data_IF_978964336376
#
_entry.id   IF_978964336376
#
_cell.length_a   1.000
_cell.length_b   1.000
_cell.length_c   1.000
_cell.angle_alpha   90.00
_cell.angle_beta   90.00
_cell.angle_gamma   90.00
#
_symmetry.space_group_name_H-M   'P 1'
#
loop_
_entity.id
_entity.type
_entity.pdbx_description
1 polymer ?
#
# COMPACT_ATOMS: atom_id res chain seq x y z
N UNK A 1 -26.42 23.06 24.57
CA UNK A 1 -25.20 22.89 24.95
C UNK A 1 -24.34 23.77 24.85
N UNK A 2 -22.96 23.50 25.84
CA UNK A 2 -22.19 24.60 26.67
C UNK A 2 -20.86 24.18 25.64
N UNK A 3 -19.79 25.12 25.49
CA UNK A 3 -18.86 25.81 24.52
C UNK A 3 -18.07 24.32 25.03
N UNK A 4 -18.47 23.90 26.31
CA UNK A 4 -16.86 22.61 27.04
C UNK A 4 -17.78 21.08 26.19
N UNK A 5 -19.05 20.89 25.82
CA UNK A 5 -20.13 20.07 25.41
C UNK A 5 -19.68 19.82 24.33
N UNK A 6 -19.89 21.22 23.30
CA UNK A 6 -19.50 20.86 22.00
C UNK A 6 -17.83 20.70 21.66
N UNK A 7 -16.99 20.98 22.35
CA UNK A 7 -15.63 20.81 22.21
C UNK A 7 -15.27 19.42 22.62
N UNK A 8 -15.61 18.63 23.77
CA UNK A 8 -15.83 17.31 24.04
C UNK A 8 -16.19 16.45 23.07
N UNK A 9 -17.98 16.66 22.36
CA UNK A 9 -18.61 15.73 21.41
C UNK A 9 -17.12 16.28 19.73
N UNK A 10 -16.76 16.81 19.26
CA UNK A 10 -15.73 17.30 18.06
C UNK A 10 -14.54 16.42 18.68
N UNK A 11 -13.85 16.18 19.69
CA UNK A 11 -13.01 15.50 20.04
C UNK A 11 -13.42 14.13 19.72
N UNK A 12 -14.53 13.88 20.03
CA UNK A 12 -14.88 12.52 20.06
C UNK A 12 -14.65 11.88 18.91
N UNK A 13 -15.51 12.93 18.11
CA UNK A 13 -15.83 12.58 16.97
C UNK A 13 -15.14 12.40 16.08
N UNK A 14 -13.74 12.97 16.18
CA UNK A 14 -12.62 12.92 15.71
C UNK A 14 -11.88 11.64 15.90
N UNK A 15 -11.86 11.63 16.91
CA UNK A 15 -10.83 9.82 17.55
C UNK A 15 -11.97 9.09 17.25
N UNK A 16 -13.53 8.79 16.94
CA UNK A 16 -13.91 7.54 16.05
C UNK A 16 -13.76 7.42 14.89
N UNK A 17 -13.51 8.74 13.94
CA UNK A 17 -13.06 8.79 12.24
C UNK A 17 -11.75 8.47 12.12
N UNK A 18 -10.72 8.79 13.49
CA UNK A 18 -9.46 8.47 13.09
C UNK A 18 -9.07 6.74 13.19
N UNK A 19 -9.84 6.59 14.52
CA UNK A 19 -9.99 4.60 14.36
C UNK A 19 -10.50 4.00 13.46
N UNK A 20 -11.78 4.30 12.64
CA UNK A 20 -12.09 3.98 11.55
C UNK A 20 -11.20 4.09 10.39
N UNK A 21 -10.21 5.00 10.31
CA UNK A 21 -9.76 5.13 9.14
C UNK A 21 -8.66 4.26 9.52
N UNK A 22 -7.85 4.09 10.42
CA UNK A 22 -6.65 3.66 10.93
C UNK A 22 -7.27 1.84 10.63
N UNK A 23 -8.30 1.30 11.42
CA UNK A 23 -9.04 0.16 10.96
C UNK A 23 -8.97 0.11 9.34
N UNK A 24 -9.64 0.37 8.68
CA UNK A 24 -9.47 0.79 7.02
C UNK A 24 -8.44 0.44 6.69
N UNK A 25 -7.27 1.08 6.65
CA UNK A 25 -6.17 1.40 6.11
C UNK A 25 -5.13 -0.42 6.41
N UNK A 26 -5.26 -0.35 7.94
CA UNK A 26 -4.84 -2.05 8.20
C UNK A 26 -5.43 -3.15 7.80
N UNK A 27 -6.74 -3.35 7.04
CA UNK A 27 -7.40 -4.08 6.61
C UNK A 27 -6.71 -4.43 5.13
N UNK A 28 -6.62 -3.26 4.29
CA UNK A 28 -6.25 -2.99 3.16
C UNK A 28 -4.81 -3.15 3.23
N UNK A 29 -4.55 -3.20 3.98
CA UNK A 29 -2.64 -3.73 3.67
C UNK A 29 -2.67 -4.83 4.13
N UNK A 30 -3.39 -6.24 5.25
CA UNK A 30 -3.70 -7.07 5.55
C UNK A 30 -4.03 -7.81 4.50
N UNK A 31 -5.06 -6.93 3.63
CA UNK A 31 -5.66 -8.14 2.54
C UNK A 31 -4.27 -8.42 1.45
N UNK A 32 -3.43 -7.33 1.08
CA UNK A 32 -2.28 -7.86 0.41
C UNK A 32 -0.96 -7.76 0.70
N UNK A 33 -0.77 -7.93 2.12
CA UNK A 33 0.59 -8.80 2.30
C UNK A 33 1.27 -10.31 1.82
N UNK A 34 -0.01 -10.84 1.97
CA UNK A 34 0.23 -12.56 1.05
C UNK A 34 0.43 -12.54 -0.16
N UNK A 35 0.15 -11.11 -1.11
CA UNK A 35 0.65 -10.74 -2.39
C UNK A 35 1.61 -10.40 -2.52
N UNK A 36 2.47 -9.67 -2.00
CA UNK A 36 3.43 -9.17 -1.93
C UNK A 36 4.67 -9.51 -1.35
N UNK A 37 5.77 -9.55 -1.86
CA UNK A 37 7.35 -9.78 -1.39
C UNK A 37 7.66 -7.98 -1.10
N UNK A 38 9.01 -8.53 -0.55
CA UNK A 38 9.17 -6.97 0.04
C UNK A 38 10.34 -6.72 -1.10
N UNK A 39 10.22 -5.29 -1.60
CA UNK A 39 10.81 -4.53 -2.73
C UNK A 39 9.40 -4.54 -3.97
N UNK A 40 8.66 -5.38 -4.26
CA UNK A 40 7.49 -5.27 -5.06
C UNK A 40 7.14 -3.84 -5.02
N UNK A 41 6.49 -3.01 -5.99
CA UNK A 41 5.78 -2.14 -6.01
C UNK A 41 4.90 -2.08 -7.59
N UNK A 42 4.28 -0.84 -7.79
CA UNK A 42 3.24 -0.86 -8.54
C UNK A 42 3.15 0.89 -8.66
N UNK A 43 2.75 1.49 -9.67
CA UNK A 43 2.22 2.77 -9.51
C UNK A 43 1.31 3.20 -10.78
N UNK A 44 0.23 3.91 -10.41
CA UNK A 44 -0.61 4.47 -11.02
C UNK A 44 -0.55 5.85 -11.03
N UNK A 45 -0.50 6.45 -12.08
CA UNK A 45 -0.71 7.66 -12.52
C UNK A 45 -2.38 8.66 -12.14
N UNK A 46 -2.48 9.46 -11.12
CA UNK A 46 -3.63 10.15 -10.65
C UNK A 46 -3.60 11.70 -11.19
N UNK A 47 -4.26 11.88 -12.66
CA UNK A 47 -4.16 13.23 -13.28
C UNK A 47 -2.73 13.48 -13.06
N UNK A 48 -2.00 14.42 -12.73
CA UNK A 48 -0.81 14.98 -12.52
C UNK A 48 0.26 14.22 -11.16
N UNK A 49 -0.32 13.04 -10.53
CA UNK A 49 0.62 12.76 -9.54
C UNK A 49 0.60 11.09 -9.82
N UNK A 50 2.03 10.62 -9.80
CA UNK A 50 1.75 9.70 -9.74
C UNK A 50 2.25 9.10 -8.56
N UNK A 51 1.64 7.79 -8.22
CA UNK A 51 1.12 7.29 -6.73
C UNK A 51 1.94 5.91 -6.90
N UNK A 52 2.51 6.21 -5.98
CA UNK A 52 3.27 4.71 -6.10
C UNK A 52 2.72 3.54 -4.41
N UNK A 53 2.89 2.76 -5.17
CA UNK A 53 2.29 1.45 -3.54
C UNK A 53 3.58 0.53 -3.60
N UNK A 54 4.29 0.40 -2.75
CA UNK A 54 5.42 -0.34 -2.38
C UNK A 54 5.04 -1.65 -0.84
N UNK A 55 5.67 -3.01 -1.49
CA UNK A 55 5.56 -3.23 0.26
C UNK A 55 7.53 -3.68 0.39
N UNK A 56 7.40 -2.71 1.87
CA UNK A 56 8.39 -2.89 2.52
C UNK A 56 8.63 -3.42 3.66
N UNK A 57 10.22 -3.38 4.53
CA UNK A 57 10.43 -3.89 5.39
C UNK A 57 10.41 -2.66 6.87
N UNK A 58 9.71 -3.35 7.72
CA UNK A 58 10.27 -2.10 9.08
C UNK A 58 10.02 -3.04 10.27
N UNK A 59 11.10 -2.42 11.11
CA UNK A 59 10.82 -3.29 12.55
C UNK A 59 11.24 -4.85 12.22
N UNK A 60 11.11 -5.12 11.16
CA UNK A 60 11.54 -6.84 10.66
C UNK A 60 9.85 -7.00 10.42
N UNK A 61 9.23 -6.44 9.88
CA UNK A 61 7.44 -7.13 9.58
C UNK A 61 7.35 -6.47 8.05
N UNK A 62 6.71 -7.34 7.10
CA UNK A 62 6.48 -6.24 5.98
C UNK A 62 5.03 -5.89 6.22
N UNK A 63 5.29 -4.28 5.53
CA UNK A 63 4.47 -3.47 5.29
C UNK A 63 4.10 -2.98 3.91
N UNK A 64 3.08 -1.65 4.19
CA UNK A 64 2.39 -1.37 2.68
C UNK A 64 2.90 0.33 2.93
N UNK A 65 3.69 0.65 2.10
CA UNK A 65 3.71 2.12 1.76
C UNK A 65 3.62 3.07 0.44
N UNK A 66 2.80 3.95 0.92
CA UNK A 66 2.48 4.82 -0.55
C UNK A 66 3.36 5.92 -0.17
N UNK A 67 4.26 6.23 -1.77
CA UNK A 67 4.36 7.86 -2.11
C UNK A 67 4.19 8.55 -3.27
N UNK A 68 5.05 9.24 -3.37
CA UNK A 68 4.32 9.97 -4.84
C UNK A 68 5.47 10.46 -5.36
N UNK A 69 5.28 10.90 -6.86
CA UNK A 69 6.52 11.70 -7.78
C UNK A 69 7.15 13.48 -6.81
N UNK A 70 6.20 13.83 -6.07
CA UNK A 70 5.99 15.00 -5.32
C UNK A 70 6.50 14.81 -4.34
N UNK A 71 6.31 14.05 -3.62
CA UNK A 71 7.04 13.42 -1.90
C UNK A 71 7.48 11.76 -2.09
N UNK A 72 8.54 11.71 -2.42
CA UNK A 72 9.07 10.02 -2.47
C UNK A 72 9.66 9.52 -0.88
N UNK A 73 9.12 10.20 0.06
CA UNK A 73 9.29 9.83 1.43
C UNK A 73 8.01 8.42 1.26
N UNK A 74 8.87 7.25 1.82
CA UNK A 74 7.76 5.82 1.53
C UNK A 74 6.86 5.97 3.05
N UNK A 75 5.93 5.89 3.27
CA UNK A 75 4.66 6.61 4.04
C UNK A 75 3.88 5.24 4.29
N UNK A 76 4.58 4.29 5.29
CA UNK A 76 3.35 2.87 6.01
C UNK A 76 2.32 3.28 6.11
N UNK A 77 1.07 2.60 5.56
CA UNK A 77 -0.21 3.12 6.14
C UNK A 77 -0.78 2.77 7.43
N UNK A 78 -0.50 2.12 7.55
CA UNK A 78 -0.77 2.65 9.14
C UNK A 78 -0.03 3.60 9.86
N UNK A 79 0.91 4.26 9.47
CA UNK A 79 1.45 5.88 10.01
C UNK A 79 1.30 6.98 9.21
N UNK A 80 0.43 6.44 8.14
CA UNK A 80 -0.93 7.78 7.87
C UNK A 80 -1.45 8.75 8.69
N UNK A 81 -1.75 10.00 8.91
CA UNK A 81 -2.66 10.55 9.87
C UNK A 81 -3.32 11.94 8.90
N UNK A 82 -4.52 12.02 9.41
CA UNK A 82 -5.59 12.61 8.63
C UNK A 82 -5.09 14.31 8.49
N UNK A 83 -3.95 14.87 9.40
CA UNK A 83 -2.99 15.85 9.62
C UNK A 83 -2.61 16.39 8.93
N UNK A 84 -1.50 15.31 7.99
CA UNK A 84 -0.73 15.47 7.42
C UNK A 84 -0.98 14.91 6.38
N UNK A 85 -1.70 13.63 5.77
CA UNK A 85 -2.07 12.82 4.50
C UNK A 85 -3.09 12.73 4.43
N UNK A 86 -4.02 13.46 3.95
CA UNK A 86 -5.69 13.63 4.36
C UNK A 86 -5.78 13.24 3.04
N UNK A 87 -5.39 13.44 1.61
CA UNK A 87 -5.95 12.93 0.12
C UNK A 87 -5.09 12.04 -0.01
N UNK A 88 -4.17 11.27 0.40
CA UNK A 88 -3.01 9.44 0.19
C UNK A 88 -4.31 8.66 0.75
N UNK A 89 -4.68 9.07 1.93
CA UNK A 89 -5.81 8.66 3.35
C UNK A 89 -6.92 8.27 2.01
N UNK A 90 -7.54 9.01 1.62
CA UNK A 90 -8.99 9.19 1.26
C UNK A 90 -9.05 8.29 -0.33
N UNK A 91 -7.60 8.42 -0.99
CA UNK A 91 -7.30 7.73 -1.93
C UNK A 91 -7.21 6.22 -2.09
N UNK A 92 -5.99 5.96 -0.49
CA UNK A 92 -6.18 4.55 -0.86
C UNK A 92 -7.47 3.64 -0.54
N UNK A 93 -8.49 4.43 0.66
CA UNK A 93 -9.51 3.82 1.33
C UNK A 93 -10.71 3.73 -0.07
N UNK A 94 -10.81 4.46 -1.03
CA UNK A 94 -11.18 4.34 -2.22
C UNK A 94 -10.98 3.47 -3.48
N UNK A 95 -9.18 3.35 -3.38
CA UNK A 95 -9.31 2.21 -4.32
C UNK A 95 -8.31 1.12 -3.47
N UNK A 96 -8.73 0.64 -3.10
CA UNK A 96 -8.33 -0.80 -2.31
C UNK A 96 -8.55 -1.93 -3.37
N UNK A 97 -9.73 -1.72 -3.97
CA UNK A 97 -9.75 -2.83 -5.24
C UNK A 97 -8.33 -2.93 -5.97
N UNK A 98 -7.90 -1.23 -6.42
CA UNK A 98 -6.88 -1.11 -7.13
C UNK A 98 -5.74 -1.69 -7.07
N UNK A 99 -5.49 -1.56 -5.52
CA UNK A 99 -3.89 -1.91 -4.95
C UNK A 99 -4.41 -3.11 -4.62
N UNK A 100 -5.15 -3.98 -4.45
CA UNK A 100 -5.61 -5.77 -4.71
C UNK A 100 -4.54 -6.31 -5.86
N UNK A 101 -5.53 -5.92 -6.91
CA UNK A 101 -5.04 -6.21 -8.34
C UNK A 101 -3.91 -5.68 -8.48
N UNK A 102 -2.95 -4.19 -8.13
CA UNK A 102 -2.00 -4.29 -8.69
C UNK A 102 -0.89 -5.18 -8.05
N UNK A 103 -0.67 -5.73 -6.97
CA UNK A 103 0.06 -6.70 -6.27
C UNK A 103 -0.33 -7.74 -7.03
N UNK A 104 -1.55 -7.98 -6.88
CA UNK A 104 -1.58 -9.80 -7.51
C UNK A 104 -0.82 -9.72 -9.36
N UNK A 105 -0.94 -8.19 -10.04
CA UNK A 105 -0.29 -8.34 -11.25
C UNK A 105 0.94 -8.26 -11.33
N UNK A 106 1.76 -7.82 -10.35
CA UNK A 106 2.73 -7.93 -9.95
C UNK A 106 3.26 -9.25 -9.43
N UNK A 107 2.79 -9.99 -8.88
CA UNK A 107 2.82 -11.50 -8.69
C UNK A 107 2.80 -12.29 -9.71
N UNK A 108 1.51 -12.15 -10.84
CA UNK A 108 1.31 -12.81 -11.77
C UNK A 108 3.26 -12.41 -13.08
N UNK A 109 3.67 -11.05 -12.84
CA UNK A 109 4.47 -10.52 -13.79
C UNK A 109 5.94 -11.80 -13.69
N UNK A 110 5.96 -11.73 -12.04
CA UNK A 110 6.95 -11.93 -11.29
C UNK A 110 6.94 -13.95 -12.05
N UNK A 111 6.50 -14.54 -11.52
CA UNK A 111 5.96 -15.99 -12.12
C UNK A 111 6.43 -15.92 -13.18
N UNK A 112 5.38 -15.45 -14.31
CA UNK A 112 5.96 -15.37 -15.72
C UNK A 112 7.48 -15.15 -16.08
N UNK A 113 7.84 -14.54 -15.59
CA UNK A 113 9.22 -14.03 -15.67
C UNK A 113 10.25 -15.48 -15.21
N UNK A 114 9.78 -16.04 -14.31
CA UNK A 114 10.82 -17.25 -13.81
C UNK A 114 10.53 -17.99 -14.83
N UNK A 115 9.16 -18.48 -15.33
CA UNK A 115 8.79 -19.33 -16.45
C UNK A 115 9.85 -19.00 -17.53
N UNK A 116 9.92 -18.22 -18.19
CA UNK A 116 11.12 -17.79 -18.89
C UNK A 116 12.34 -18.18 -18.84
N UNK A 117 12.49 -17.58 -17.42
CA UNK A 117 14.09 -18.29 -17.25
C UNK A 117 14.51 -19.76 -17.60
N UNK A 118 13.25 -20.42 -16.96
CA UNK A 118 13.57 -22.17 -17.15
C UNK A 118 13.28 -22.55 -18.49
N UNK A 119 12.82 -22.15 -18.93
CA UNK A 119 12.83 -22.45 -20.68
C UNK A 119 13.49 -22.01 -21.10
N UNK A 120 14.05 -21.21 -21.06
CA UNK A 120 15.31 -20.45 -21.67
C UNK A 120 16.77 -21.35 -21.18
N UNK A 121 16.73 -21.58 -19.87
CA UNK A 121 17.40 -22.72 -19.44
C UNK A 121 17.77 -24.29 -20.13
N UNK A 122 16.46 -24.65 -20.01
CA UNK A 122 16.10 -25.67 -20.39
C UNK A 122 16.57 -25.90 -22.19
N UNK A 123 16.36 -24.53 -22.85
CA UNK A 123 16.45 -24.47 -24.21
C UNK A 123 18.01 -24.69 -24.91
N UNK A 124 19.01 -24.01 -23.73
CA UNK A 124 20.31 -23.29 -23.74
C UNK A 124 21.16 -25.33 -23.16
N UNK A 125 20.25 -26.40 -23.00
CA UNK A 125 20.70 -27.44 -22.60
C UNK A 125 21.84 -27.44 -21.38
N UNK A 126 21.79 -26.16 -20.16
CA UNK A 126 22.58 -26.19 -19.43
C UNK A 126 22.41 -27.72 -17.82
N UNK A 127 22.87 -28.17 -17.87
CA UNK A 127 23.25 -29.19 -17.07
C UNK A 127 23.22 -28.17 -15.86
N UNK A 128 22.69 -28.16 -14.92
CA UNK A 128 22.99 -27.34 -13.40
C UNK A 128 23.23 -28.82 -12.62
N UNK A 129 24.79 -29.27 -12.25
CA UNK A 129 24.88 -29.36 -11.20
C UNK A 129 25.82 -28.72 -10.23
#
# INVERSE_FOLDING_TARGET
MNQDEMLKLYVEKRREYENKISEDLEKIEDSVKDLAQVGDYFSVKNEDLLITIKAVEYNGEKHIAIFTDQDKREIIFSQLTLTEHPDLILWIIQNDSLIKEGFKEVLINAVRNGENIINTLKALKVDYK
#
